data_IF_411339324689
#
_entry.id   IF_411339324689
#
_cell.length_a   1.000
_cell.length_b   1.000
_cell.length_c   1.000
_cell.angle_alpha   90.00
_cell.angle_beta   90.00
_cell.angle_gamma   90.00
#
_symmetry.space_group_name_H-M   'P 1'
#
loop_
_entity.id
_entity.type
_entity.pdbx_description
1 polymer ?
#
# COMPACT_ATOMS: atom_id res chain seq x y z
N UNK A 1 -22.52 23.31 8.67
CA UNK A 1 -21.97 22.44 9.42
C UNK A 1 -23.19 21.56 9.44
N UNK A 2 -23.44 20.75 9.15
CA UNK A 2 -22.21 19.00 9.15
C UNK A 2 -21.62 18.88 7.47
N UNK A 3 -20.68 17.94 7.51
CA UNK A 3 -20.49 17.22 6.40
C UNK A 3 -20.78 15.68 5.93
N UNK A 4 -21.30 15.23 5.28
CA UNK A 4 -21.98 14.07 5.18
C UNK A 4 -20.45 13.47 3.86
N UNK A 5 -19.65 12.48 4.31
CA UNK A 5 -18.46 11.88 3.85
C UNK A 5 -19.59 10.17 3.92
N UNK A 6 -19.49 9.85 2.35
CA UNK A 6 -20.13 8.24 1.99
C UNK A 6 -19.01 7.53 1.68
N UNK A 7 -18.47 6.78 2.64
CA UNK A 7 -17.67 5.53 1.89
C UNK A 7 -18.36 4.62 1.17
N UNK A 8 -18.33 3.77 0.50
CA UNK A 8 -18.83 2.46 0.22
C UNK A 8 -18.33 1.37 -0.01
N UNK A 9 -18.98 0.08 0.63
CA UNK A 9 -17.84 -0.76 0.63
C UNK A 9 -18.70 -2.12 -0.22
N UNK A 10 -18.36 -3.39 -0.42
CA UNK A 10 -18.85 -4.46 -1.26
C UNK A 10 -18.28 -5.87 -0.61
N UNK A 11 -19.62 -6.78 0.30
CA UNK A 11 -19.21 -7.38 0.44
C UNK A 11 -18.75 -9.53 -0.12
N UNK A 12 -17.40 -9.86 0.21
CA UNK A 12 -17.25 -10.88 -0.45
C UNK A 12 -18.17 -12.60 0.29
N UNK A 13 -18.15 -13.36 -0.14
CA UNK A 13 -19.04 -14.56 -0.11
C UNK A 13 -18.84 -15.90 1.39
N UNK A 14 -19.27 -16.34 1.78
CA UNK A 14 -18.87 -17.15 3.02
C UNK A 14 -17.96 -18.25 2.55
N UNK A 15 -17.17 -18.04 3.54
CA UNK A 15 -16.68 -19.61 3.59
C UNK A 15 -16.92 -19.97 5.25
N UNK A 16 -16.97 -21.59 5.57
CA UNK A 16 -17.13 -22.29 7.44
C UNK A 16 -16.11 -22.63 7.96
N UNK A 17 -16.54 -22.51 8.69
CA UNK A 17 -14.98 -22.87 10.15
C UNK A 17 -15.35 -23.56 10.98
N UNK A 18 -14.68 -24.70 11.15
CA UNK A 18 -14.42 -24.88 12.63
C UNK A 18 -12.87 -24.86 13.19
N UNK A 19 -13.43 -24.32 14.72
CA UNK A 19 -12.65 -24.25 15.81
C UNK A 19 -11.66 -23.40 16.10
N UNK A 20 -12.20 -22.48 16.83
CA UNK A 20 -11.46 -21.98 18.39
C UNK A 20 -9.96 -21.27 18.42
N UNK A 21 -10.00 -20.21 17.84
CA UNK A 21 -8.86 -19.24 18.72
C UNK A 21 -9.47 -18.43 19.02
N UNK A 22 -9.73 -17.12 20.38
CA UNK A 22 -10.57 -16.30 20.10
C UNK A 22 -10.33 -15.12 19.19
N UNK A 23 -11.87 -14.75 19.11
CA UNK A 23 -11.85 -14.02 18.31
C UNK A 23 -11.40 -12.05 18.45
N UNK A 24 -10.90 -11.48 18.26
CA UNK A 24 -10.74 -10.04 18.81
C UNK A 24 -11.85 -9.34 19.16
N UNK A 25 -12.28 -8.57 19.89
CA UNK A 25 -14.22 -7.87 20.14
C UNK A 25 -14.28 -6.59 19.64
N UNK A 26 -14.27 -6.27 18.12
CA UNK A 26 -15.49 -5.56 17.17
C UNK A 26 -15.87 -6.44 16.22
N UNK A 27 -17.60 -6.68 16.77
CA UNK A 27 -18.39 -7.34 15.88
C UNK A 27 -19.08 -6.52 14.13
N UNK A 28 -18.51 -7.13 13.47
CA UNK A 28 -18.66 -6.93 12.08
C UNK A 28 -20.68 -7.12 11.73
N UNK A 29 -20.99 -5.84 12.05
CA UNK A 29 -22.62 -5.87 11.44
C UNK A 29 -22.91 -5.36 10.07
N UNK A 30 -23.51 -5.75 8.91
CA UNK A 30 -24.07 -6.08 7.34
C UNK A 30 -25.03 -4.61 7.21
N UNK A 31 -24.79 -3.83 6.37
CA UNK A 31 -26.37 -3.35 6.01
C UNK A 31 -26.36 -3.37 4.26
N UNK A 32 -26.65 -3.75 3.60
CA UNK A 32 -27.09 -3.67 2.25
C UNK A 32 -27.15 -2.14 1.86
N UNK A 33 -26.55 -1.99 0.29
CA UNK A 33 -26.56 -0.53 -0.48
C UNK A 33 -27.22 -0.63 -1.90
N UNK A 34 -28.57 -0.10 -2.29
CA UNK A 34 -28.69 -0.26 -3.77
C UNK A 34 -28.01 0.28 -4.55
N UNK A 35 -27.99 -0.54 -6.25
CA UNK A 35 -27.20 0.21 -6.85
C UNK A 35 -27.83 1.02 -8.15
N UNK A 36 -27.38 2.12 -8.52
CA UNK A 36 -26.91 2.86 -9.66
C UNK A 36 -25.12 3.05 -10.15
N UNK A 37 -25.17 3.64 -11.39
CA UNK A 37 -25.78 3.47 -12.80
C UNK A 37 -24.17 3.78 -13.76
N UNK A 38 -24.78 3.14 -14.66
CA UNK A 38 -23.29 2.91 -15.88
C UNK A 38 -22.52 4.15 -15.63
N UNK A 39 -21.00 3.89 -16.42
CA UNK A 39 -20.03 5.66 -16.26
C UNK A 39 -18.70 4.70 -17.39
N UNK A 40 -18.29 5.48 -18.18
CA UNK A 40 -17.60 4.90 -19.34
C UNK A 40 -16.09 4.46 -18.58
N UNK A 41 -15.73 2.95 -19.34
CA UNK A 41 -14.66 2.39 -18.57
C UNK A 41 -13.36 2.40 -18.39
N UNK A 42 -13.03 4.10 -18.80
CA UNK A 42 -11.57 4.23 -19.30
C UNK A 42 -10.99 5.87 -18.22
N UNK A 43 -11.82 5.63 -17.49
CA UNK A 43 -11.45 7.07 -16.66
C UNK A 43 -11.65 7.18 -15.60
N UNK A 44 -11.33 6.07 -14.63
CA UNK A 44 -11.28 6.05 -12.82
C UNK A 44 -9.66 5.48 -13.24
N UNK A 45 -8.78 6.11 -13.31
CA UNK A 45 -6.96 6.22 -12.86
C UNK A 45 -7.45 6.41 -11.43
N UNK A 46 -6.77 5.73 -10.13
CA UNK A 46 -7.73 5.88 -8.76
C UNK A 46 -7.41 7.24 -8.60
N UNK A 47 -8.80 7.54 -7.89
CA UNK A 47 -9.19 8.63 -7.26
C UNK A 47 -7.64 9.33 -6.83
N UNK A 48 -7.00 8.69 -5.43
CA UNK A 48 -5.90 9.63 -4.98
C UNK A 48 -5.16 9.88 -5.73
N UNK A 49 -4.50 9.00 -7.09
CA UNK A 49 -3.13 9.14 -7.62
C UNK A 49 -3.66 10.80 -8.34
N UNK A 50 -4.38 10.72 -8.88
CA UNK A 50 -5.31 11.82 -9.82
C UNK A 50 -6.04 13.36 -9.10
N UNK A 51 -6.49 12.79 -7.74
CA UNK A 51 -7.14 13.88 -7.28
C UNK A 51 -6.30 15.15 -6.13
N UNK A 52 -5.18 14.22 -5.44
CA UNK A 52 -4.36 14.42 -4.33
C UNK A 52 -3.25 14.86 -4.80
N UNK A 53 -2.01 15.77 -4.24
CA UNK A 53 -1.09 15.96 -4.39
C UNK A 53 -0.16 14.82 -4.34
N UNK A 54 -0.45 13.59 -3.59
CA UNK A 54 0.00 12.66 -3.23
C UNK A 54 1.63 12.55 -4.42
N UNK A 55 1.39 12.56 -5.25
CA UNK A 55 2.54 12.01 -6.00
C UNK A 55 3.80 12.93 -6.62
N UNK A 56 2.62 14.34 -5.94
CA UNK A 56 3.78 15.53 -6.18
C UNK A 56 4.35 15.85 -4.91
N UNK A 57 3.96 15.60 -4.03
CA UNK A 57 4.61 15.72 -2.42
C UNK A 57 5.60 15.21 -2.10
N UNK A 58 6.91 15.42 -2.31
CA UNK A 58 8.26 14.09 -1.39
C UNK A 58 8.09 14.64 -0.34
N UNK A 59 7.59 15.46 0.33
CA UNK A 59 8.23 15.81 1.70
C UNK A 59 7.11 15.02 2.40
N UNK A 60 5.78 14.98 2.19
CA UNK A 60 4.49 13.86 2.83
C UNK A 60 4.98 12.45 2.47
N UNK A 61 5.61 12.12 1.20
CA UNK A 61 5.68 10.94 1.10
C UNK A 61 6.61 9.86 1.95
N UNK A 62 7.99 11.08 2.41
CA UNK A 62 8.99 10.94 3.27
C UNK A 62 8.70 10.76 4.69
N UNK A 63 7.41 11.79 4.60
CA UNK A 63 6.60 11.63 6.15
C UNK A 63 6.57 10.57 6.64
N UNK A 64 5.12 10.21 5.33
CA UNK A 64 4.26 9.09 5.85
C UNK A 64 5.43 7.26 5.81
N UNK A 65 6.41 7.20 5.23
CA UNK A 65 6.39 6.62 4.92
C UNK A 65 7.88 6.17 6.33
N UNK A 66 8.12 7.16 6.81
CA UNK A 66 9.05 7.70 8.33
C UNK A 66 7.95 7.22 9.38
N UNK A 67 7.06 7.36 9.25
CA UNK A 67 5.66 7.77 10.38
C UNK A 67 4.84 6.04 10.39
N UNK A 68 5.47 5.33 9.21
CA UNK A 68 4.93 3.82 8.84
C UNK A 68 5.92 2.98 9.55
N UNK A 69 7.19 3.44 9.72
CA UNK A 69 8.46 2.69 10.29
C UNK A 69 8.45 2.73 12.07
N UNK A 70 7.71 3.99 12.09
CA UNK A 70 7.76 4.07 13.53
C UNK A 70 6.75 3.55 14.42
N UNK A 71 5.52 4.03 13.40
CA UNK A 71 4.54 3.12 14.17
C UNK A 71 4.57 1.59 14.13
N UNK A 72 5.39 1.22 12.99
CA UNK A 72 5.53 -0.23 12.87
C UNK A 72 6.76 -0.71 13.94
N UNK A 73 7.31 -0.23 14.62
CA UNK A 73 8.10 -0.04 15.16
C UNK A 73 7.91 0.16 16.85
N UNK A 74 6.84 0.80 17.04
CA UNK A 74 5.90 0.66 18.27
C UNK A 74 4.95 -0.46 18.31
N UNK A 75 4.52 -1.01 17.64
CA UNK A 75 3.66 -2.61 17.59
C UNK A 75 4.71 -3.44 17.20
N UNK A 76 5.78 -3.46 17.44
CA UNK A 76 6.66 -4.89 16.98
C UNK A 76 6.35 -6.08 17.46
N UNK A 77 6.13 -6.06 18.89
CA UNK A 77 5.58 -7.11 19.87
C UNK A 77 4.35 -7.44 19.01
N UNK A 78 3.19 -6.74 18.68
CA UNK A 78 1.73 -7.14 18.51
C UNK A 78 2.09 -8.08 16.85
N UNK A 79 2.64 -6.93 16.03
CA UNK A 79 2.89 -7.52 14.82
C UNK A 79 3.62 -9.21 15.19
N UNK A 80 4.94 -9.06 15.95
CA UNK A 80 5.69 -10.32 16.19
C UNK A 80 4.66 -11.78 16.41
N UNK A 81 3.93 -11.72 17.50
CA UNK A 81 3.13 -12.47 18.15
C UNK A 81 1.54 -12.88 16.63
N UNK A 82 1.83 -11.96 15.99
CA UNK A 82 0.59 -11.97 14.37
C UNK A 82 1.51 -12.98 13.77
N UNK A 83 2.81 -12.74 13.70
CA UNK A 83 3.63 -13.37 12.16
C UNK A 83 3.94 -14.54 13.12
N UNK A 84 4.08 -14.58 14.31
CA UNK A 84 4.65 -16.33 14.69
C UNK A 84 2.92 -16.99 14.58
N UNK A 85 2.15 -16.90 15.12
CA UNK A 85 0.32 -17.35 15.30
C UNK A 85 0.37 -17.89 13.67
N UNK A 86 0.41 -17.16 12.62
CA UNK A 86 -0.16 -16.84 11.08
C UNK A 86 1.18 -17.76 10.30
N UNK A 87 2.11 -17.38 10.41
CA UNK A 87 3.55 -18.29 9.50
C UNK A 87 4.09 -19.04 9.80
N UNK A 88 3.86 -19.38 11.48
CA UNK A 88 4.39 -20.31 12.25
C UNK A 88 6.26 -19.83 12.46
N UNK A 89 6.15 -18.88 12.09
CA UNK A 89 7.72 -18.02 12.01
C UNK A 89 8.72 -18.38 13.49
N UNK A 90 9.91 -19.06 13.84
CA UNK A 90 10.72 -18.87 14.81
C UNK A 90 10.73 -17.63 15.60
N UNK A 91 10.97 -17.43 16.44
CA UNK A 91 11.01 -16.06 17.11
C UNK A 91 11.90 -15.31 16.60
N UNK A 92 12.88 -15.82 16.82
CA UNK A 92 14.35 -15.55 16.49
C UNK A 92 14.06 -15.04 15.01
N UNK A 93 13.94 -15.09 14.22
CA UNK A 93 14.08 -14.84 12.95
C UNK A 93 12.90 -13.39 12.58
N UNK A 94 11.84 -13.13 13.65
CA UNK A 94 11.28 -12.13 13.72
C UNK A 94 11.78 -11.07 13.97
N UNK A 95 13.35 -10.80 14.77
CA UNK A 95 14.24 -10.21 15.32
C UNK A 95 15.15 -9.77 13.69
N UNK A 96 14.86 -9.55 12.96
CA UNK A 96 15.76 -9.74 11.31
C UNK A 96 14.21 -9.78 10.28
N UNK A 97 14.81 -10.60 9.18
CA UNK A 97 13.87 -10.94 8.02
C UNK A 97 12.78 -10.74 8.19
N UNK A 98 11.50 -11.41 9.26
CA UNK A 98 10.46 -11.98 9.69
C UNK A 98 9.48 -10.59 9.58
N UNK A 99 10.16 -9.69 10.34
CA UNK A 99 9.41 -8.48 11.09
C UNK A 99 10.18 -7.36 11.28
N UNK A 100 11.54 -7.11 12.40
CA UNK A 100 12.20 -5.92 12.26
C UNK A 100 12.89 -5.22 11.08
N UNK A 101 13.62 -6.32 10.56
CA UNK A 101 14.81 -5.60 9.19
C UNK A 101 13.59 -5.36 8.18
N UNK A 102 12.64 -5.50 7.65
CA UNK A 102 11.81 -4.97 6.43
C UNK A 102 11.29 -3.74 7.16
N UNK A 103 11.01 -3.70 8.74
CA UNK A 103 10.63 -2.75 9.16
C UNK A 103 11.37 -1.56 9.04
N UNK A 104 12.74 -1.65 9.35
CA UNK A 104 13.69 -0.88 9.43
C UNK A 104 14.25 -0.04 7.86
N UNK A 105 13.75 -1.60 7.28
CA UNK A 105 14.28 -0.97 5.70
C UNK A 105 13.35 0.04 5.17
N UNK A 106 12.64 0.53 5.52
CA UNK A 106 11.41 1.68 5.16
C UNK A 106 12.18 2.73 4.91
N UNK A 107 13.10 3.06 6.01
CA UNK A 107 13.71 4.13 6.22
C UNK A 107 14.87 4.28 4.63
N UNK A 108 15.61 3.15 4.13
CA UNK A 108 15.97 3.53 2.96
C UNK A 108 15.15 4.00 2.18
N UNK A 109 13.76 3.28 2.25
CA UNK A 109 12.81 4.01 0.99
C UNK A 109 12.73 5.45 1.29
N UNK A 110 12.73 5.94 2.19
CA UNK A 110 12.68 7.65 2.68
C UNK A 110 13.55 8.18 2.50
N UNK A 111 14.74 7.93 3.12
CA UNK A 111 15.66 8.42 2.55
C UNK A 111 16.37 8.83 1.38
N UNK A 112 15.87 7.68 0.48
CA UNK A 112 16.20 7.51 -0.99
C UNK A 112 15.20 8.66 -1.45
N UNK A 113 14.17 8.47 -1.30
CA UNK A 113 12.91 9.22 -2.41
C UNK A 113 13.31 10.94 -1.17
N UNK A 114 13.86 11.40 -0.28
CA UNK A 114 14.60 12.75 0.54
C UNK A 114 15.37 12.94 -0.33
N UNK A 115 16.69 12.80 -1.08
CA UNK A 115 17.62 12.84 -1.14
C UNK A 115 17.79 12.65 -3.07
N UNK A 116 16.66 12.26 -3.55
CA UNK A 116 16.91 11.73 -4.85
C UNK A 116 16.82 12.96 -5.74
N UNK A 117 17.19 12.83 -6.69
CA UNK A 117 17.18 14.05 -7.69
C UNK A 117 15.84 13.76 -9.07
N UNK A 118 14.64 14.07 -8.01
CA UNK A 118 13.33 14.15 -9.17
C UNK A 118 13.04 14.73 -10.40
N UNK A 119 14.06 15.87 -10.38
CA UNK A 119 13.74 16.84 -11.64
C UNK A 119 15.35 17.26 -11.74
N UNK A 120 16.19 17.30 -13.17
CA UNK A 120 17.21 17.45 -13.85
C UNK A 120 17.09 18.62 -14.93
N UNK A 121 17.71 19.54 -14.52
CA UNK A 121 17.75 20.86 -15.44
C UNK A 121 19.07 20.29 -16.53
N UNK A 122 19.00 19.95 -17.92
CA UNK A 122 20.07 19.76 -18.71
C UNK A 122 20.21 21.18 -19.06
N UNK A 123 19.89 22.45 -18.77
CA UNK A 123 20.79 23.30 -19.15
C UNK A 123 19.92 23.60 -20.62
N UNK A 124 19.97 25.12 -21.30
CA UNK A 124 19.89 25.09 -22.75
C UNK A 124 20.39 24.91 -23.94
N UNK A 125 20.19 24.15 -25.08
CA UNK A 125 20.86 23.91 -26.34
C UNK A 125 19.79 24.01 -27.25
N UNK A 126 20.76 24.07 -28.48
CA UNK A 126 20.16 24.60 -29.78
C UNK A 126 20.58 23.31 -30.83
N UNK A 127 19.49 22.29 -30.67
CA UNK A 127 19.46 21.15 -31.67
C UNK A 127 18.67 21.54 -32.94
N UNK A 128 19.85 21.52 -34.03
CA UNK A 128 19.01 22.33 -35.36
C UNK A 128 18.72 23.91 -35.11
N UNK A 129 19.77 24.02 -34.38
CA UNK A 129 19.49 25.83 -34.24
C UNK A 129 18.19 26.53 -33.39
N UNK A 130 17.20 25.81 -33.12
CA UNK A 130 16.01 25.72 -32.10
C UNK A 130 16.66 26.06 -30.75
N UNK A 131 16.83 27.53 -30.10
CA UNK A 131 16.98 27.25 -28.55
C UNK A 131 15.82 26.65 -27.32
N UNK A 132 16.43 25.93 -26.80
CA UNK A 132 15.68 25.07 -26.32
C UNK A 132 15.89 25.02 -24.53
N UNK A 133 15.35 24.92 -23.21
CA UNK A 133 15.93 24.24 -21.83
C UNK A 133 15.11 22.94 -22.07
N UNK A 134 15.50 22.20 -21.49
CA UNK A 134 15.36 20.80 -21.48
C UNK A 134 15.52 20.56 -20.26
N UNK A 135 14.28 19.37 -19.53
CA UNK A 135 14.62 19.32 -18.44
C UNK A 135 14.66 17.28 -18.20
N UNK A 136 14.92 16.34 -17.09
CA UNK A 136 14.26 15.13 -17.28
C UNK A 136 13.62 15.24 -15.61
N UNK A 137 12.59 14.64 -15.79
CA UNK A 137 11.38 14.59 -14.28
C UNK A 137 11.25 13.10 -14.34
N UNK A 138 11.61 12.90 -13.00
CA UNK A 138 11.15 11.37 -12.51
C UNK A 138 9.74 11.16 -11.82
N UNK A 139 8.54 10.64 -12.69
CA UNK A 139 7.56 10.76 -12.39
C UNK A 139 6.83 9.21 -11.86
N UNK A 140 6.06 9.50 -11.16
CA UNK A 140 5.03 8.24 -10.53
C UNK A 140 4.47 7.52 -11.87
N UNK A 141 4.75 6.35 -11.57
CA UNK A 141 3.88 5.68 -12.41
C UNK A 141 2.39 5.83 -12.91
N UNK A 142 1.90 5.51 -11.56
CA UNK A 142 0.68 5.94 -11.43
C UNK A 142 0.18 4.99 -10.41
N UNK A 143 -0.71 3.90 -10.47
CA UNK A 143 -1.31 3.06 -9.91
C UNK A 143 -0.40 1.37 -9.54
N UNK A 144 -0.14 1.11 -8.76
CA UNK A 144 0.52 -0.41 -8.74
C UNK A 144 -0.33 -1.35 -8.22
N UNK A 145 0.05 -2.73 -8.64
CA UNK A 145 -0.61 -3.48 -8.56
C UNK A 145 0.59 -4.32 -8.08
N UNK A 146 0.84 -4.77 -6.59
CA UNK A 146 1.67 -5.62 -5.70
C UNK A 146 0.78 -6.75 -4.79
N UNK A 147 1.34 -7.98 -5.73
CA UNK A 147 1.28 -9.76 -5.14
C UNK A 147 1.83 -10.03 -4.89
N UNK A 148 2.08 -10.31 -3.52
CA UNK A 148 3.18 -10.77 -2.48
C UNK A 148 2.99 -12.51 -1.69
N UNK A 149 3.77 -13.24 -1.75
CA UNK A 149 3.61 -14.33 -1.15
C UNK A 149 3.75 -14.94 0.22
N UNK A 150 3.54 -15.97 0.86
CA UNK A 150 3.27 -16.22 2.28
C UNK A 150 4.24 -16.13 3.32
N UNK A 151 5.90 -16.68 2.35
CA UNK A 151 6.88 -17.01 3.19
C UNK A 151 7.35 -15.49 4.50
N UNK A 152 7.14 -14.70 3.87
CA UNK A 152 8.00 -13.50 4.42
C UNK A 152 7.06 -12.21 4.32
N UNK A 153 5.60 -12.22 5.26
CA UNK A 153 4.55 -11.56 4.23
C UNK A 153 5.05 -10.13 4.73
N UNK A 154 5.68 -9.62 6.15
CA UNK A 154 6.10 -8.25 6.13
C UNK A 154 7.05 -8.07 5.33
N UNK A 155 8.24 -8.68 4.96
CA UNK A 155 9.34 -8.24 4.18
C UNK A 155 8.72 -7.93 2.68
N UNK A 156 8.42 -9.17 2.21
CA UNK A 156 7.98 -8.82 0.79
C UNK A 156 6.95 -7.68 0.36
N UNK A 157 5.88 -7.52 1.92
CA UNK A 157 4.63 -6.61 1.50
C UNK A 157 5.56 -5.24 2.05
N UNK A 158 6.47 -5.26 2.71
CA UNK A 158 7.18 -3.75 2.95
C UNK A 158 8.17 -3.57 1.81
N UNK A 159 8.69 -4.69 0.89
CA UNK A 159 9.33 -4.67 -0.34
C UNK A 159 8.92 -3.84 -1.46
N UNK A 160 7.69 -3.96 -1.35
CA UNK A 160 6.80 -3.80 -2.56
C UNK A 160 6.12 -1.91 -2.14
N UNK A 161 5.75 -1.79 -0.93
CA UNK A 161 5.18 -0.71 -1.01
C UNK A 161 6.33 0.45 -0.51
N UNK A 162 7.32 0.03 0.01
CA UNK A 162 8.50 1.04 0.58
C UNK A 162 9.00 1.79 -1.03
N UNK A 163 9.17 1.41 -2.00
CA UNK A 163 9.53 1.86 -2.97
C UNK A 163 8.73 2.40 -4.25
N UNK A 164 7.72 2.03 -3.75
CA UNK A 164 6.24 2.21 -4.96
C UNK A 164 5.68 3.61 -4.29
N UNK A 165 6.00 3.68 -2.56
CA UNK A 165 5.52 4.55 -2.05
C UNK A 165 6.23 6.20 -2.05
N UNK A 166 7.25 5.58 -2.31
CA UNK A 166 8.47 6.61 -2.34
C UNK A 166 8.73 6.96 -3.45
N UNK A 167 8.53 6.31 -5.02
CA UNK A 167 8.39 7.04 -5.99
C UNK A 167 7.26 7.90 -5.97
N UNK A 168 5.99 8.02 -5.11
CA UNK A 168 4.82 8.39 -5.37
C UNK A 168 3.58 7.61 -5.95
N UNK A 169 3.81 6.58 -6.13
CA UNK A 169 2.70 5.92 -6.81
C UNK A 169 1.73 5.42 -5.50
N UNK A 170 0.83 5.19 -6.42
CA UNK A 170 -0.72 4.94 -5.16
C UNK A 170 -0.59 3.37 -5.31
N UNK A 171 -1.03 2.17 -4.07
CA UNK A 171 -0.58 0.86 -4.29
C UNK A 171 -2.04 0.26 -4.04
N UNK A 172 -1.99 -0.84 -4.48
CA UNK A 172 -3.29 -2.05 -4.40
C UNK A 172 -2.43 -3.12 -4.43
N UNK A 173 -1.99 -3.45 -3.16
CA UNK A 173 -1.50 -4.68 -2.62
C UNK A 173 -2.61 -5.81 -2.08
N UNK A 174 -2.22 -6.67 -2.85
CA UNK A 174 -2.63 -8.29 -2.88
C UNK A 174 -2.07 -9.20 -2.33
N UNK A 175 -2.23 -9.41 -0.69
CA UNK A 175 -1.24 -10.22 -0.01
C UNK A 175 -1.84 -11.80 -0.46
N UNK A 176 -0.77 -12.33 0.38
CA UNK A 176 -0.92 -14.36 0.01
C UNK A 176 -2.41 -14.40 0.29
N UNK A 177 -3.44 -15.63 0.64
CA UNK A 177 -4.64 -15.49 1.52
C UNK A 177 -4.58 -16.89 2.28
N UNK A 178 -2.99 -17.15 2.06
CA UNK A 178 -2.76 -17.86 3.53
C UNK A 178 -2.29 -16.89 4.90
N UNK A 179 -1.53 -15.87 4.47
CA UNK A 179 -1.21 -14.67 5.26
C UNK A 179 -2.07 -13.38 5.65
N UNK A 180 -3.08 -13.29 5.52
CA UNK A 180 -3.54 -12.21 5.27
C UNK A 180 -4.12 -11.31 6.74
N UNK A 181 -3.55 -11.57 7.65
CA UNK A 181 -3.11 -11.07 9.18
C UNK A 181 -2.36 -9.96 9.48
N UNK A 182 -1.40 -10.70 9.09
CA UNK A 182 0.02 -9.16 8.46
C UNK A 182 -0.12 -8.46 7.61
N UNK A 183 -1.01 -8.43 6.79
CA UNK A 183 -1.63 -7.41 5.55
C UNK A 183 -2.60 -6.78 6.35
N UNK A 184 -3.26 -7.03 7.21
CA UNK A 184 -4.91 -6.14 7.57
C UNK A 184 -4.05 -5.63 9.34
N UNK A 185 -2.88 -6.04 10.06
CA UNK A 185 -2.41 -5.32 10.71
C UNK A 185 -1.34 -4.34 10.54
N UNK A 186 -0.81 -4.46 9.51
CA UNK A 186 -0.31 -3.34 7.90
C UNK A 186 -1.54 -1.97 7.85
N UNK A 187 -2.37 -2.41 7.31
CA UNK A 187 -3.76 -1.99 6.99
C UNK A 187 -3.91 -0.77 7.93
N UNK A 188 -4.40 -1.50 9.41
CA UNK A 188 -4.46 -1.10 10.70
C UNK A 188 -4.01 0.19 11.18
N UNK A 189 -2.12 -0.40 11.00
CA UNK A 189 -1.36 0.75 11.99
C UNK A 189 -1.20 1.91 10.75
N UNK A 190 -1.56 1.94 9.08
CA UNK A 190 -1.48 2.44 8.30
C UNK A 190 -2.59 3.70 8.70
N UNK A 191 -3.78 3.85 8.59
CA UNK A 191 -4.61 4.29 8.73
C UNK A 191 -4.49 4.76 10.32
N UNK A 192 -4.67 4.23 11.42
CA UNK A 192 -4.36 4.47 12.90
C UNK A 192 -3.38 5.62 13.01
N UNK A 193 -2.11 5.64 12.26
CA UNK A 193 -0.90 6.32 12.55
C UNK A 193 -0.04 6.67 11.91
N UNK A 194 -0.57 6.90 10.88
CA UNK A 194 0.33 7.70 9.19
C UNK A 194 -1.09 8.51 8.58
N UNK A 195 -0.28 9.68 8.01
CA UNK A 195 -0.72 10.62 7.04
C UNK A 195 -1.00 10.41 5.86
N UNK A 196 -1.21 8.94 5.30
CA UNK A 196 -1.28 8.39 4.14
C UNK A 196 -2.68 8.80 3.77
N UNK A 197 -2.77 10.14 2.43
CA UNK A 197 -3.72 9.86 2.06
C UNK A 197 -4.91 8.82 1.94
N UNK A 198 -6.27 9.01 1.93
CA UNK A 198 -7.59 7.89 1.78
C UNK A 198 -7.14 7.33 0.20
N UNK A 199 -7.16 6.13 0.46
CA UNK A 199 -6.99 5.00 -1.47
C UNK A 199 -5.31 5.08 -2.06
N UNK A 200 -4.26 6.19 -0.98
CA UNK A 200 -2.81 5.93 -1.45
C UNK A 200 -2.33 4.02 -1.07
N UNK A 201 -2.36 3.49 -0.15
CA UNK A 201 -2.50 2.40 -0.08
C UNK A 201 -3.83 1.49 0.21
N UNK A 202 -3.97 0.61 -0.79
CA UNK A 202 -5.32 -0.29 -0.85
C UNK A 202 -4.97 -1.71 -0.64
N UNK A 203 -5.19 -2.53 0.83
CA UNK A 203 -4.60 -3.82 0.86
C UNK A 203 -6.49 -4.49 1.14
N UNK A 204 -6.27 -5.63 0.23
CA UNK A 204 -7.29 -6.34 -0.44
C UNK A 204 -6.83 -7.78 -0.68
N UNK A 205 -7.38 -8.38 0.69
CA UNK A 205 -7.43 -10.01 1.10
C UNK A 205 -8.52 -10.48 0.02
N UNK A 206 -8.29 -12.28 -0.42
CA UNK A 206 -9.28 -12.70 -0.36
C UNK A 206 -8.83 -14.44 -0.52
N UNK A 207 -9.27 -15.11 0.10
CA UNK A 207 -9.40 -16.91 -0.26
C UNK A 207 -9.38 -17.01 -1.94
N UNK A 208 -9.86 -16.53 -2.37
CA UNK A 208 -9.37 -16.35 -3.91
C UNK A 208 -8.60 -16.22 -4.73
N UNK A 209 -7.29 -17.39 -5.08
CA UNK A 209 -6.26 -17.06 -5.97
C UNK A 209 -6.65 -16.20 -7.66
N UNK A 210 -7.93 -16.18 -8.02
CA UNK A 210 -7.86 -15.58 -8.92
C UNK A 210 -7.80 -14.31 -9.27
N UNK A 211 -8.34 -13.63 -8.08
CA UNK A 211 -8.15 -12.51 -7.62
C UNK A 211 -6.48 -11.60 -8.44
N UNK A 212 -5.66 -12.36 -8.04
CA UNK A 212 -4.21 -11.98 -8.28
C UNK A 212 -4.08 -12.29 -10.10
N UNK A 213 -4.91 -12.64 -10.84
CA UNK A 213 -4.37 -12.73 -12.29
C UNK A 213 -5.45 -11.78 -12.37
N UNK A 214 -6.74 -11.50 -11.89
CA UNK A 214 -7.63 -10.30 -12.08
C UNK A 214 -6.80 -8.71 -11.96
N UNK A 215 -6.32 -7.98 -11.06
CA UNK A 215 -5.53 -7.03 -10.76
C UNK A 215 -4.01 -7.19 -11.54
N UNK A 216 -3.60 -8.36 -12.00
CA UNK A 216 -2.66 -8.35 -13.07
C UNK A 216 -3.08 -8.11 -14.31
N UNK A 217 -4.32 -8.36 -15.19
CA UNK A 217 -4.77 -8.31 -16.06
C UNK A 217 -5.57 -6.48 -16.11
N UNK A 218 -5.77 -6.20 -14.53
CA UNK A 218 -6.46 -4.46 -15.13
C UNK A 218 -5.68 -3.69 -15.68
N UNK A 219 -6.14 -3.31 -16.76
CA UNK A 219 -5.71 -2.01 -17.54
C UNK A 219 -5.82 -0.83 -16.55
N UNK A 220 -6.21 -0.49 -15.89
CA UNK A 220 -5.64 0.84 -14.46
C UNK A 220 -5.06 0.48 -13.60
N UNK A 221 -3.80 -0.86 -13.38
CA UNK A 221 -3.20 -1.02 -12.86
C UNK A 221 -1.86 -1.33 -13.07
N UNK A 222 -0.47 -0.82 -12.99
CA UNK A 222 0.54 -1.11 -13.80
C UNK A 222 1.62 -2.32 -12.70
#
# INVERSE_FOLDING_TARGET
>A
MPYSSTANWVPAARARSPRSIRRPRKCWRRRRRQRRGHEPRHRRRAAAFDDTDWSRDTELRVRCLRQLRDAMRAHVEELREITIAEVGAPRMLTASAQLEGPIDDLAFSADTAESYQWNQDLGEAAPLGIPTRRTIAREAVGVVGAITPWNFPHQINLAKLGPALAAGNTVVLKPAPDTPWCAGALAEIIVEHTDFPPGVVNIVTSSDHSLGALLAKDPRVT
#
